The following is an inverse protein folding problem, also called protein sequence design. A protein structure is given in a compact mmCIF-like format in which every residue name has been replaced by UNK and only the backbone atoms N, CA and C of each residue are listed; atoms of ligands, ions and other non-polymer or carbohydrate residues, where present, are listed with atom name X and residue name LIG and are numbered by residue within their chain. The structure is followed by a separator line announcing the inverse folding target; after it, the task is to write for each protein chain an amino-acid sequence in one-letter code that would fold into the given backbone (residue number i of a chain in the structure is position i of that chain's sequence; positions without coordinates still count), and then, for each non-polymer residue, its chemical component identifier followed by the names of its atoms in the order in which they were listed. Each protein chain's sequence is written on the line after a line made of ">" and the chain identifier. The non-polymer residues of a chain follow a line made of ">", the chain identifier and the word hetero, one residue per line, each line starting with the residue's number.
data_IF_885445292643
#
_entry.id   IF_885445292643
#
_cell.length_a   1.000
_cell.length_b   1.000
_cell.length_c   1.000
_cell.angle_alpha   90.00
_cell.angle_beta   90.00
_cell.angle_gamma   90.00
#
_symmetry.space_group_name_H-M   'P 1'
#
loop_
_entity.id
_entity.type
_entity.pdbx_description
1 polymer ?
#
# COMPACT_ATOMS: atom_id res chain seq x y z
N UNK A 1 -26.80 12.17 -66.75
CA UNK A 1 -24.95 11.94 -66.59
C UNK A 1 -24.57 12.88 -65.89
N UNK A 2 -25.23 14.48 -65.47
CA UNK A 2 -24.29 15.32 -65.04
C UNK A 2 -24.93 14.31 -63.07
N UNK A 3 -26.20 14.43 -62.83
CA UNK A 3 -26.38 13.99 -61.51
C UNK A 3 -25.89 13.02 -60.86
N UNK A 4 -25.46 12.12 -61.95
CA UNK A 4 -24.86 10.45 -61.30
C UNK A 4 -22.98 11.21 -61.25
N UNK A 5 -22.49 11.54 -61.96
CA UNK A 5 -21.44 12.58 -61.82
C UNK A 5 -21.25 12.96 -60.53
N UNK A 6 -22.27 13.85 -59.96
CA UNK A 6 -22.34 14.60 -58.56
C UNK A 6 -22.49 13.66 -57.62
N UNK A 7 -23.30 12.39 -57.64
CA UNK A 7 -23.76 11.44 -56.91
C UNK A 7 -22.17 10.24 -56.46
N UNK A 8 -21.54 10.28 -57.67
CA UNK A 8 -20.26 9.59 -57.23
C UNK A 8 -19.34 10.14 -56.63
N UNK A 9 -19.36 11.70 -56.86
CA UNK A 9 -18.28 12.75 -55.89
C UNK A 9 -18.91 12.52 -54.52
N UNK A 10 -20.21 12.82 -54.17
CA UNK A 10 -20.29 12.81 -52.70
C UNK A 10 -20.02 11.23 -52.34
N UNK A 11 -20.47 10.06 -53.10
CA UNK A 11 -19.98 8.95 -52.48
C UNK A 11 -18.85 8.92 -52.25
N UNK A 12 -17.90 8.94 -53.01
CA UNK A 12 -16.26 9.08 -53.28
C UNK A 12 -15.47 10.53 -51.49
N UNK A 13 -16.90 11.26 -51.78
CA UNK A 13 -15.72 12.04 -50.15
C UNK A 13 -16.32 11.18 -49.68
N UNK A 14 -17.21 10.63 -49.31
CA UNK A 14 -17.90 9.93 -47.99
C UNK A 14 -17.14 9.06 -47.94
N UNK A 15 -16.46 8.29 -48.71
CA UNK A 15 -15.85 6.65 -48.46
C UNK A 15 -14.31 7.60 -47.95
N UNK A 16 -13.85 8.47 -48.67
CA UNK A 16 -12.67 9.28 -47.84
C UNK A 16 -12.51 9.27 -46.77
N UNK A 17 -14.10 9.85 -46.14
CA UNK A 17 -14.24 10.09 -44.64
C UNK A 17 -14.19 8.94 -43.92
N UNK A 18 -14.91 7.87 -43.96
CA UNK A 18 -15.05 7.32 -43.56
C UNK A 18 -13.87 6.06 -43.51
N UNK A 19 -12.82 6.47 -43.97
CA UNK A 19 -11.41 5.78 -44.43
C UNK A 19 -10.49 6.77 -43.70
N UNK A 20 -10.61 7.81 -43.67
CA UNK A 20 -9.80 8.84 -42.50
C UNK A 20 -10.13 8.33 -41.09
N UNK A 21 -11.75 8.06 -40.51
CA UNK A 21 -12.47 7.31 -39.69
C UNK A 21 -11.57 6.42 -39.19
N UNK A 22 -11.76 5.25 -40.09
CA UNK A 22 -11.07 3.74 -39.56
C UNK A 22 -9.67 4.02 -39.36
N UNK A 23 -9.12 4.76 -39.77
CA UNK A 23 -7.33 5.15 -39.59
C UNK A 23 -7.02 5.23 -38.18
N UNK A 24 -7.97 6.83 -37.70
CA UNK A 24 -8.28 7.41 -36.27
C UNK A 24 -8.50 6.22 -35.36
N UNK A 25 -9.72 5.57 -35.80
CA UNK A 25 -9.82 4.53 -34.95
C UNK A 25 -9.06 3.18 -34.65
N UNK A 26 -8.32 3.12 -35.53
CA UNK A 26 -7.08 2.33 -35.84
C UNK A 26 -6.05 2.39 -34.43
N UNK A 27 -5.74 3.86 -34.52
CA UNK A 27 -4.73 4.95 -33.78
C UNK A 27 -5.01 4.40 -32.26
N UNK A 28 -6.16 5.26 -31.98
CA UNK A 28 -7.13 4.43 -30.86
C UNK A 28 -7.07 3.01 -30.23
N UNK A 29 -7.41 2.16 -31.04
CA UNK A 29 -7.30 0.67 -30.68
C UNK A 29 -5.99 0.79 -30.22
N UNK A 30 -4.61 0.92 -30.81
CA UNK A 30 -3.68 0.71 -30.84
C UNK A 30 -2.98 1.58 -29.25
N UNK A 31 -3.14 2.84 -28.91
CA UNK A 31 -2.83 3.65 -28.34
C UNK A 31 -3.68 2.69 -26.72
N UNK A 32 -5.00 2.27 -26.71
CA UNK A 32 -5.75 1.93 -25.74
C UNK A 32 -4.62 0.42 -25.53
N UNK A 33 -4.45 -0.46 -26.79
CA UNK A 33 -3.41 -1.60 -26.47
C UNK A 33 -2.64 -1.17 -25.53
N UNK A 34 -1.82 -0.42 -25.97
CA UNK A 34 -0.75 -0.12 -24.93
C UNK A 34 -0.69 0.31 -23.76
N UNK A 35 -2.12 1.12 -23.17
CA UNK A 35 -2.41 1.88 -21.69
C UNK A 35 -2.78 0.32 -21.20
N UNK A 36 -3.13 -0.41 -21.80
CA UNK A 36 -3.97 -1.86 -21.40
C UNK A 36 -2.51 -2.53 -20.58
N UNK A 37 -1.56 -2.98 -21.27
CA UNK A 37 -0.35 -3.32 -21.34
C UNK A 37 0.32 -2.94 -20.43
N UNK A 38 0.35 -1.36 -20.32
CA UNK A 38 0.68 -0.96 -19.07
C UNK A 38 0.20 -1.04 -17.83
N UNK A 39 -0.78 -1.36 -17.64
CA UNK A 39 -1.82 -1.54 -16.30
C UNK A 39 -1.61 -2.70 -16.19
N UNK A 40 -1.44 -3.79 -16.55
CA UNK A 40 -1.39 -4.76 -16.51
C UNK A 40 -0.09 -5.38 -16.20
N UNK A 41 0.97 -4.67 -16.41
CA UNK A 41 2.33 -4.79 -16.32
C UNK A 41 2.79 -4.53 -14.71
N UNK A 42 1.83 -3.16 -14.29
CA UNK A 42 1.50 -2.54 -13.41
C UNK A 42 0.66 -3.31 -11.87
N UNK A 43 -0.27 -3.94 -12.71
CA UNK A 43 -0.99 -5.04 -11.66
C UNK A 43 -0.39 -6.23 -11.39
N UNK A 44 0.61 -6.30 -12.36
CA UNK A 44 1.50 -7.58 -11.43
C UNK A 44 1.84 -7.43 -10.97
N UNK A 45 3.17 -5.74 -10.76
CA UNK A 45 4.27 -6.21 -10.12
C UNK A 45 3.32 -5.66 -8.56
N UNK A 46 2.29 -5.39 -8.58
CA UNK A 46 1.68 -4.78 -7.22
C UNK A 46 1.35 -6.07 -6.78
N UNK A 47 0.47 -7.35 -7.51
CA UNK A 47 -0.04 -8.41 -6.91
C UNK A 47 1.33 -9.08 -6.48
N UNK A 48 2.68 -9.31 -6.94
CA UNK A 48 4.12 -9.71 -6.42
C UNK A 48 4.16 -8.72 -5.14
N UNK A 49 4.24 -8.18 -5.14
CA UNK A 49 4.13 -6.62 -3.79
C UNK A 49 3.31 -7.22 -2.58
N UNK A 50 2.09 -7.26 -2.92
CA UNK A 50 1.06 -8.07 -1.99
C UNK A 50 1.36 -9.15 -1.36
N UNK A 51 1.75 -9.50 -2.35
CA UNK A 51 2.02 -11.39 -1.75
C UNK A 51 3.56 -11.16 -0.78
N UNK A 52 4.04 -10.50 -1.61
CA UNK A 52 5.50 -10.06 -0.44
C UNK A 52 4.94 -9.66 1.31
N UNK A 53 4.11 -8.64 1.26
CA UNK A 53 3.88 -8.29 2.38
C UNK A 53 2.55 -9.21 3.32
N UNK A 54 2.27 -10.22 2.51
CA UNK A 54 0.69 -11.20 2.88
C UNK A 54 2.09 -12.11 3.31
N UNK A 55 3.13 -12.47 3.30
CA UNK A 55 4.56 -12.84 3.88
C UNK A 55 5.13 -12.62 5.01
N UNK A 56 5.36 -11.35 4.96
CA UNK A 56 5.82 -10.60 5.90
C UNK A 56 5.40 -10.46 7.19
N UNK A 57 4.18 -9.89 7.04
CA UNK A 57 2.92 -9.44 7.53
C UNK A 57 2.52 -10.21 8.97
N UNK A 58 1.90 -11.57 9.07
CA UNK A 58 2.18 -12.49 9.94
C UNK A 58 3.60 -13.01 10.56
N UNK A 59 4.53 -12.96 9.84
CA UNK A 59 6.13 -12.89 10.85
C UNK A 59 6.35 -12.20 11.66
N UNK A 60 5.96 -10.74 11.34
CA UNK A 60 6.31 -9.66 12.27
C UNK A 60 5.06 -10.10 13.19
N UNK A 61 4.02 -10.10 13.12
CA UNK A 61 3.22 -10.60 13.88
C UNK A 61 3.57 -11.35 14.78
N UNK A 62 3.94 -12.61 14.62
CA UNK A 62 4.34 -13.57 15.36
C UNK A 62 5.61 -13.35 16.43
N UNK A 63 6.54 -12.73 15.90
CA UNK A 63 7.57 -12.41 16.62
C UNK A 63 7.12 -10.93 17.24
N UNK A 64 6.26 -10.03 17.56
CA UNK A 64 6.17 -9.28 18.01
C UNK A 64 4.91 -9.75 19.16
N UNK A 65 4.44 -11.16 19.50
CA UNK A 65 3.74 -11.74 19.63
C UNK A 65 4.66 -12.75 20.81
N UNK A 66 5.75 -12.92 20.29
CA UNK A 66 6.79 -13.89 21.06
C UNK A 66 7.70 -12.77 21.72
N UNK A 67 8.10 -11.31 21.79
CA UNK A 67 8.82 -10.25 22.52
C UNK A 67 7.76 -9.53 23.40
N UNK A 68 6.37 -9.95 23.44
CA UNK A 68 5.59 -9.71 24.42
C UNK A 68 5.37 -10.69 25.15
N UNK A 69 5.48 -11.72 25.23
CA UNK A 69 5.88 -12.75 26.48
C UNK A 69 7.14 -12.75 26.76
N UNK A 70 7.92 -12.59 26.28
CA UNK A 70 9.28 -12.25 26.83
C UNK A 70 9.50 -11.14 27.40
N UNK A 71 9.03 -10.34 27.54
CA UNK A 71 8.59 -8.92 28.26
C UNK A 71 7.71 -9.65 29.37
N UNK A 72 6.74 -10.23 29.32
CA UNK A 72 5.91 -11.07 30.67
C UNK A 72 6.72 -11.84 31.29
N UNK A 73 7.24 -12.61 30.89
CA UNK A 73 8.31 -13.39 31.62
C UNK A 73 9.31 -12.36 32.46
N UNK A 74 10.05 -12.03 31.75
CA UNK A 74 11.01 -10.91 32.69
C UNK A 74 10.33 -9.94 33.40
N UNK A 75 8.98 -9.25 33.13
CA UNK A 75 8.57 -8.69 34.52
C UNK A 75 7.85 -9.45 35.21
N UNK A 76 7.80 -10.51 35.58
CA UNK A 76 6.70 -11.38 36.61
C UNK A 76 8.67 -12.39 37.40
N UNK A 77 9.49 -12.19 36.43
CA UNK A 77 10.72 -12.55 37.20
C UNK A 77 10.86 -11.72 38.23
N UNK A 78 11.18 -10.26 37.59
CA UNK A 78 11.54 -9.03 38.30
C UNK A 78 10.79 -9.09 39.20
N UNK A 79 9.73 -8.97 39.85
CA UNK A 79 8.70 -8.65 40.36
C UNK A 79 8.43 -9.66 41.53
N UNK A 80 9.02 -11.20 41.02
CA UNK A 80 9.11 -11.92 41.94
C UNK A 80 10.58 -11.99 42.90
N UNK A 81 11.70 -11.48 42.10
CA UNK A 81 12.73 -11.08 42.72
C UNK A 81 12.68 -9.71 43.60
N UNK A 82 11.86 -9.12 43.69
CA UNK A 82 11.85 -7.88 44.20
C UNK A 82 10.52 -8.34 45.23
N UNK A 83 11.40 -7.62 47.16
CA UNK A 83 10.64 -7.90 47.84
C UNK A 83 10.13 -6.82 47.95
N UNK A 84 8.57 -6.56 48.11
CA UNK A 84 7.83 -4.67 48.41
C UNK A 84 7.60 -4.50 49.69
N UNK A 85 8.40 -4.12 50.55
CA UNK A 85 8.19 -3.28 51.74
C UNK A 85 7.30 -2.77 51.58
N UNK A 86 6.15 -2.77 52.08
CA UNK A 86 4.79 -2.03 52.75
C UNK A 86 4.97 -1.63 53.68
N UNK A 87 4.60 -0.10 54.56
CA UNK A 87 4.42 0.17 55.90
C UNK A 87 6.25 0.64 56.77
N UNK A 88 6.84 0.76 55.97
CA UNK A 88 8.02 1.09 56.55
C UNK A 88 7.99 2.83 56.89
N UNK A 89 7.90 3.44 57.76
CA UNK A 89 8.22 4.44 58.50
C UNK A 89 9.50 5.67 57.90
N UNK A 90 9.89 5.73 57.47
CA UNK A 90 11.06 6.53 56.86
C UNK A 90 12.29 6.87 57.70
N UNK A 91 12.56 6.20 59.24
CA UNK A 91 13.35 5.88 60.04
C UNK A 91 14.71 6.37 59.81
N UNK A 92 15.20 7.38 59.80
CA UNK A 92 16.21 8.02 59.73
C UNK A 92 17.22 8.85 58.41
N UNK A 93 16.68 9.85 57.97
CA UNK A 93 17.87 11.14 57.95
C UNK A 93 16.74 12.12 57.67
N UNK A 94 17.22 12.52 58.97
CA UNK A 94 16.79 13.91 59.69
C UNK A 94 17.22 14.24 60.64
N UNK A 95 18.89 13.93 60.53
CA UNK A 95 19.59 14.45 61.55
C UNK A 95 20.63 15.82 60.74
N UNK A 96 19.68 17.04 61.52
CA UNK A 96 20.27 18.28 61.41
C UNK A 96 20.27 19.17 60.33
N UNK A 97 19.51 19.87 60.11
CA UNK A 97 19.66 21.85 59.80
C UNK A 97 19.14 22.67 61.28
N UNK A 98 19.79 23.04 61.21
CA UNK A 98 19.48 24.34 62.36
C UNK A 98 19.24 25.80 62.09
N UNK A 99 19.15 26.43 62.61
CA UNK A 99 18.43 28.00 62.89
C UNK A 99 16.52 27.69 62.44
N UNK A 100 16.41 28.00 63.38
CA UNK A 100 16.06 29.50 64.09
C UNK A 100 15.79 29.75 65.36
#
# INVERSE_FOLDING_TARGET
>A
MEQLFESLRDDLATLKQEIADIKDLRREVLDLGQRVDTVEQAQDAREEELDCHRRELPALQDKNQELQYQIEDLENRSRRSNIRIKGVSDTGNSGTTGRL
#
